data_IF_749778381072
#
_entry.id   IF_749778381072
#
_cell.length_a   1.000
_cell.length_b   1.000
_cell.length_c   1.000
_cell.angle_alpha   90.00
_cell.angle_beta   90.00
_cell.angle_gamma   90.00
#
_symmetry.space_group_name_H-M   'P 1'
#
loop_
_entity.id
_entity.type
_entity.pdbx_description
1 polymer ?
#
# COMPACT_ATOMS: atom_id res chain seq x y z
N UNK A 1 -3.57 1.14 78.38
CA UNK A 1 -5.20 0.96 78.51
C UNK A 1 -5.36 1.84 77.36
N UNK A 2 -5.11 3.08 77.88
CA UNK A 2 -6.21 4.20 76.58
C UNK A 2 -5.05 4.67 75.48
N UNK A 3 -3.86 4.92 75.46
CA UNK A 3 -3.22 4.76 74.80
C UNK A 3 -2.86 3.48 73.62
N UNK A 4 -2.67 2.32 74.47
CA UNK A 4 -3.02 1.09 73.64
C UNK A 4 -4.18 1.25 72.09
N UNK A 5 -5.31 1.65 72.91
CA UNK A 5 -6.00 2.02 72.28
C UNK A 5 -6.63 2.92 70.98
N UNK A 6 -5.40 3.61 70.93
CA UNK A 6 -5.09 4.87 70.14
C UNK A 6 -3.74 4.06 68.92
N UNK A 7 -3.11 3.96 69.42
CA UNK A 7 -2.04 2.89 68.63
C UNK A 7 -2.55 1.75 67.46
N UNK A 8 -3.27 1.47 68.22
CA UNK A 8 -3.96 0.21 67.45
C UNK A 8 -5.37 0.36 66.16
N UNK A 9 -5.49 1.63 66.89
CA UNK A 9 -6.90 2.23 65.44
C UNK A 9 -5.74 3.10 65.04
N UNK A 10 -4.89 3.43 65.44
CA UNK A 10 -3.95 3.94 63.78
C UNK A 10 -3.04 3.05 62.80
N UNK A 11 -2.79 2.11 63.94
CA UNK A 11 -2.05 0.72 63.03
C UNK A 11 -3.10 -0.12 61.80
N UNK A 12 -4.87 0.50 62.73
CA UNK A 12 -5.54 -0.16 61.57
C UNK A 12 -5.90 1.00 60.59
N UNK A 13 -5.93 1.99 60.53
CA UNK A 13 -6.12 3.08 59.66
C UNK A 13 -5.00 3.11 58.83
N UNK A 14 -3.52 3.29 59.27
CA UNK A 14 -2.63 2.58 58.38
C UNK A 14 -3.16 1.36 57.61
N UNK A 15 -3.16 0.28 57.95
CA UNK A 15 -3.51 -1.25 57.15
C UNK A 15 -4.71 -0.95 56.05
N UNK A 16 -5.75 -0.34 56.43
CA UNK A 16 -6.97 -0.07 55.88
C UNK A 16 -6.58 0.93 54.76
N UNK A 17 -5.93 2.07 54.86
CA UNK A 17 -5.48 2.98 53.48
C UNK A 17 -4.80 2.50 52.97
N UNK A 18 -3.55 1.54 53.30
CA UNK A 18 -2.52 0.65 52.51
C UNK A 18 -3.14 0.31 51.40
N UNK A 19 -3.98 -1.00 52.27
CA UNK A 19 -4.60 -2.06 51.70
C UNK A 19 -5.93 -1.15 50.50
N UNK A 20 -6.48 0.10 50.74
CA UNK A 20 -7.26 0.87 49.36
C UNK A 20 -6.34 1.03 48.38
N UNK A 21 -5.27 1.86 48.91
CA UNK A 21 -3.97 2.33 48.12
C UNK A 21 -3.68 1.38 47.13
N UNK A 22 -3.45 0.30 47.55
CA UNK A 22 -2.79 -1.14 47.02
C UNK A 22 -4.04 -1.33 45.85
N UNK A 23 -5.35 -1.51 46.15
CA UNK A 23 -6.75 -1.87 45.32
C UNK A 23 -6.61 -0.66 43.94
N UNK A 24 -6.49 0.46 44.48
CA UNK A 24 -6.31 1.73 43.69
C UNK A 24 -5.43 1.43 42.54
N UNK A 25 -4.74 1.65 42.74
CA UNK A 25 -3.30 1.24 41.88
C UNK A 25 -3.41 -0.09 41.23
N UNK A 26 -3.73 -1.13 41.71
CA UNK A 26 -3.97 -2.20 41.27
C UNK A 26 -5.20 -2.33 39.69
N UNK A 27 -6.39 -1.82 40.23
CA UNK A 27 -7.54 -1.64 39.56
C UNK A 27 -7.05 -0.83 38.26
N UNK A 28 -6.29 0.47 38.54
CA UNK A 28 -6.03 1.61 37.52
C UNK A 28 -5.03 0.79 36.57
N UNK A 29 -4.31 0.00 37.21
CA UNK A 29 -2.80 -0.83 36.01
C UNK A 29 -4.16 -2.04 35.14
N UNK A 30 -4.81 -2.41 36.08
CA UNK A 30 -5.90 -3.23 34.70
C UNK A 30 -6.74 -2.98 33.77
N UNK A 31 -6.85 -1.65 34.46
CA UNK A 31 -7.79 -0.69 33.23
C UNK A 31 -7.04 -0.42 32.12
N UNK A 32 -5.81 0.35 31.99
CA UNK A 32 -4.67 0.73 31.20
C UNK A 32 -4.28 -0.51 30.26
N UNK A 33 -3.74 -1.69 31.09
CA UNK A 33 -3.54 -3.02 30.43
C UNK A 33 -4.68 -3.21 29.39
N UNK A 34 -6.32 -3.21 29.84
CA UNK A 34 -7.41 -3.90 29.19
C UNK A 34 -7.79 -2.85 28.19
N UNK A 35 -7.42 -1.61 28.10
CA UNK A 35 -7.46 -0.43 27.42
C UNK A 35 -6.59 -0.51 26.44
N UNK A 36 -4.80 -0.73 26.48
CA UNK A 36 -3.66 -1.07 25.74
C UNK A 36 -4.11 -2.48 25.11
N UNK A 37 -4.56 -3.45 25.07
CA UNK A 37 -4.96 -4.59 24.78
C UNK A 37 -6.17 -5.23 23.63
N UNK A 38 -7.01 -3.68 24.35
CA UNK A 38 -8.10 -3.78 23.26
C UNK A 38 -7.45 -2.77 22.13
N UNK A 39 -7.15 -1.82 21.93
CA UNK A 39 -6.22 -0.82 21.26
C UNK A 39 -5.33 -1.86 20.11
N UNK A 40 -4.93 -3.01 20.67
CA UNK A 40 -3.64 -3.50 20.22
C UNK A 40 -4.56 -4.81 19.34
N UNK A 41 -5.55 -5.84 19.79
CA UNK A 41 -6.47 -6.36 19.14
C UNK A 41 -7.07 -5.63 18.30
N UNK A 42 -7.70 -4.37 18.24
CA UNK A 42 -8.68 -3.67 17.09
C UNK A 42 -7.50 -3.20 16.14
N UNK A 43 -6.17 -2.83 16.14
CA UNK A 43 -5.21 -2.93 15.48
C UNK A 43 -5.00 -3.96 14.58
N UNK A 44 -4.86 -4.78 15.10
CA UNK A 44 -4.26 -6.41 14.46
C UNK A 44 -5.51 -7.23 13.81
N UNK A 45 -6.46 -6.61 14.18
CA UNK A 45 -7.91 -6.97 13.48
C UNK A 45 -8.20 -5.98 12.06
N UNK A 46 -8.15 -4.93 12.14
CA UNK A 46 -7.68 -3.37 11.26
C UNK A 46 -6.68 -3.91 10.24
N UNK A 47 -5.70 -4.86 10.59
CA UNK A 47 -4.75 -4.70 9.53
C UNK A 47 -4.34 -6.31 9.02
N UNK A 48 -5.44 -7.24 9.85
CA UNK A 48 -5.81 -8.41 9.17
C UNK A 48 -6.93 -8.61 8.26
N UNK A 49 -7.65 -7.55 8.25
CA UNK A 49 -8.81 -7.02 7.20
C UNK A 49 -8.30 -6.66 5.96
N UNK A 50 -7.36 -5.21 6.22
CA UNK A 50 -6.41 -4.97 4.81
C UNK A 50 -6.09 -6.04 4.06
N UNK A 51 -5.11 -6.81 4.92
CA UNK A 51 -4.70 -8.06 4.23
C UNK A 51 -5.56 -9.13 3.62
N UNK A 52 -6.59 -9.48 3.85
CA UNK A 52 -7.44 -10.36 3.68
C UNK A 52 -8.68 -9.65 2.24
N UNK A 53 -8.83 -8.42 2.34
CA UNK A 53 -9.17 -7.33 1.42
C UNK A 53 -7.77 -7.63 0.37
N UNK A 54 -6.55 -7.02 0.45
CA UNK A 54 -5.38 -7.09 -0.36
C UNK A 54 -5.32 -8.16 -1.15
N UNK A 55 -5.44 -9.49 0.06
CA UNK A 55 -4.83 -10.65 -1.29
C UNK A 55 -6.13 -10.80 -2.22
N UNK A 56 -7.28 -10.19 -1.91
CA UNK A 56 -8.63 -10.42 -2.35
C UNK A 56 -8.91 -9.34 -3.86
N UNK A 57 -8.35 -7.82 -3.73
CA UNK A 57 -7.95 -7.46 -4.72
C UNK A 57 -7.41 -7.26 -6.21
N UNK A 58 -8.45 -6.87 -7.37
CA UNK A 58 -7.47 -6.88 -8.44
C UNK A 58 -7.39 -5.46 -9.27
N UNK A 59 -6.26 -4.37 -9.13
CA UNK A 59 -6.46 -3.29 -9.64
C UNK A 59 -6.44 -2.89 -11.16
N UNK A 60 -5.93 -4.13 -11.92
CA UNK A 60 -6.21 -4.49 -13.41
C UNK A 60 -7.54 -4.09 -13.85
N UNK A 61 -8.37 -4.62 -13.13
CA UNK A 61 -10.38 -4.45 -13.36
C UNK A 61 -10.80 -2.45 -13.47
N UNK A 62 -9.86 -2.22 -12.53
CA UNK A 62 -9.98 -0.84 -12.75
C UNK A 62 -9.50 0.33 -14.08
N UNK A 63 -8.35 -0.30 -14.59
CA UNK A 63 -7.85 0.02 -15.75
C UNK A 63 -9.13 0.05 -16.92
N UNK A 64 -9.97 -0.67 -16.93
CA UNK A 64 -10.95 -1.03 -18.20
C UNK A 64 -11.92 -0.31 -18.25
N UNK A 65 -12.11 0.79 -16.61
CA UNK A 65 -13.09 1.97 -16.87
C UNK A 65 -12.56 2.97 -17.30
N UNK A 66 -11.00 3.40 -17.64
CA UNK A 66 -10.49 4.62 -18.07
C UNK A 66 -10.68 4.75 -19.78
N UNK A 67 -11.14 5.85 -20.21
CA UNK A 67 -11.67 6.19 -21.37
C UNK A 67 -10.36 6.30 -22.66
N UNK A 68 -9.35 5.86 -22.21
CA UNK A 68 -8.25 5.86 -22.62
C UNK A 68 -7.75 4.71 -23.13
N UNK A 69 -7.58 3.87 -22.10
CA UNK A 69 -7.60 2.36 -21.80
C UNK A 69 -8.51 1.81 -23.10
N UNK A 70 -10.03 1.97 -22.57
CA UNK A 70 -10.71 1.62 -23.68
C UNK A 70 -10.89 1.71 -24.94
N UNK A 71 -10.55 2.71 -25.50
CA UNK A 71 -9.78 3.03 -27.11
C UNK A 71 -8.63 2.55 -27.70
N UNK A 72 -7.72 2.42 -26.51
CA UNK A 72 -6.34 1.73 -26.72
C UNK A 72 -7.19 0.06 -27.43
N UNK A 73 -7.50 -0.46 -26.44
CA UNK A 73 -7.96 -2.33 -26.50
C UNK A 73 -9.44 -1.87 -27.66
N UNK A 74 -9.97 -0.85 -28.28
CA UNK A 74 -10.68 -1.39 -29.16
C UNK A 74 -10.02 -1.17 -30.95
N UNK A 75 -8.90 -1.05 -30.74
CA UNK A 75 -8.39 -0.71 -32.05
C UNK A 75 -6.74 0.00 -32.02
N UNK A 76 -6.62 0.10 -31.14
CA UNK A 76 -4.95 0.99 -31.40
C UNK A 76 -3.96 -0.66 -30.81
N UNK A 77 -4.50 -1.37 -29.83
CA UNK A 77 -3.57 -2.54 -29.55
C UNK A 77 -2.98 -3.49 -30.16
N UNK A 78 -4.15 -3.57 -31.26
CA UNK A 78 -3.94 -4.33 -32.82
C UNK A 78 -3.08 -3.25 -33.96
N UNK A 79 -3.14 -2.89 -33.94
CA UNK A 79 -3.12 -1.79 -35.10
C UNK A 79 -1.03 -2.29 -35.57
N UNK A 80 -0.74 -2.25 -36.60
CA UNK A 80 0.42 -2.72 -37.48
C UNK A 80 1.22 -1.42 -37.22
N UNK A 81 0.82 -0.68 -37.47
CA UNK A 81 1.32 1.05 -37.40
C UNK A 81 1.88 1.53 -36.10
N UNK A 82 0.93 0.98 -34.75
CA UNK A 82 1.50 1.08 -33.68
C UNK A 82 1.80 -0.07 -32.78
N UNK A 83 2.39 -1.13 -33.59
CA UNK A 83 2.59 -2.34 -32.86
C UNK A 83 3.97 -2.04 -31.79
N UNK A 84 5.35 -0.87 -31.93
CA UNK A 84 6.12 -0.42 -31.37
C UNK A 84 5.49 0.08 -29.87
N UNK A 85 4.71 0.88 -30.03
CA UNK A 85 4.16 1.48 -28.96
C UNK A 85 3.12 0.71 -27.50
N UNK A 86 2.33 -0.41 -28.53
CA UNK A 86 1.44 -0.97 -28.17
C UNK A 86 2.13 -2.34 -27.23
N UNK A 87 3.39 -2.68 -27.92
CA UNK A 87 4.20 -3.65 -27.16
C UNK A 87 5.15 -2.90 -26.22
N UNK A 88 5.21 -1.56 -26.07
CA UNK A 88 5.86 -0.77 -24.80
C UNK A 88 4.35 -0.70 -23.63
N UNK A 89 3.06 -0.67 -24.22
CA UNK A 89 1.79 -0.73 -23.35
C UNK A 89 1.59 -1.79 -22.54
N UNK A 90 2.01 -3.58 -23.46
CA UNK A 90 1.30 -4.60 -22.70
C UNK A 90 3.18 -4.99 -21.55
N UNK A 91 3.80 -4.20 -22.32
CA UNK A 91 5.39 -4.43 -21.09
C UNK A 91 4.72 -3.60 -19.92
N UNK A 92 3.87 -2.21 -19.47
CA UNK A 92 3.73 -1.68 -18.44
C UNK A 92 2.41 -2.26 -18.08
N UNK A 93 1.66 -3.29 -18.85
CA UNK A 93 0.20 -4.30 -18.31
C UNK A 93 1.28 -4.86 -17.67
N UNK A 94 1.90 -5.36 -18.03
CA UNK A 94 2.83 -7.14 -17.47
C UNK A 94 3.62 -6.83 -16.34
N UNK A 95 4.47 -5.51 -16.09
CA UNK A 95 4.49 -4.80 -14.73
C UNK A 95 2.97 -4.50 -13.87
N UNK A 96 2.24 -4.06 -13.61
CA UNK A 96 1.14 -3.52 -12.82
C UNK A 96 0.69 -4.99 -12.44
N UNK A 97 0.42 -6.31 -13.53
CA UNK A 97 -0.03 -7.23 -12.99
C UNK A 97 1.26 -7.97 -12.08
N UNK A 98 2.72 -8.06 -12.24
CA UNK A 98 3.64 -8.69 -11.83
C UNK A 98 3.47 -7.98 -10.39
N UNK A 99 3.67 -6.44 -10.13
CA UNK A 99 3.43 -6.33 -8.82
C UNK A 99 2.50 -6.29 -8.13
N UNK A 100 1.10 -6.44 -8.71
CA UNK A 100 -0.11 -6.43 -8.26
C UNK A 100 -0.16 -8.13 -7.76
N UNK A 101 0.55 -8.71 -8.58
CA UNK A 101 0.25 -10.46 -8.06
C UNK A 101 0.79 -10.51 -6.97
N UNK A 102 2.44 -10.06 -6.96
CA UNK A 102 2.70 -9.83 -5.51
C UNK A 102 2.51 -9.09 -4.28
N UNK A 103 1.51 -8.15 -4.79
CA UNK A 103 1.10 -7.20 -3.44
C UNK A 103 0.50 -8.37 -2.84
N UNK A 104 -0.75 -8.99 -4.06
CA UNK A 104 -1.78 -10.21 -3.32
C UNK A 104 -1.01 -11.03 -1.91
N UNK A 105 0.06 -11.58 -2.68
CA UNK A 105 0.82 -12.84 -2.76
C UNK A 105 1.43 -12.66 -0.72
N UNK A 106 2.27 -11.34 -1.04
CA UNK A 106 2.34 -10.63 0.39
C UNK A 106 1.67 -10.62 1.73
N UNK A 107 0.29 -10.13 0.98
CA UNK A 107 -0.88 -9.78 1.79
C UNK A 107 -1.62 -11.42 2.25
N UNK A 108 -1.60 -12.24 1.59
CA UNK A 108 -1.61 -13.92 2.02
C UNK A 108 -1.12 -14.50 2.94
N UNK A 109 0.55 -14.15 2.49
CA UNK A 109 1.01 -14.32 3.50
C UNK A 109 1.26 -13.88 4.98
N UNK A 110 0.47 -12.27 5.18
CA UNK A 110 0.48 -12.02 6.64
C UNK A 110 -0.58 -12.30 6.98
N UNK A 111 -1.58 -13.05 6.14
CA UNK A 111 -3.02 -13.13 6.81
C UNK A 111 -3.02 -14.85 7.48
N UNK A 112 -2.20 -15.49 5.93
CA UNK A 112 -2.48 -16.98 6.76
C UNK A 112 -1.44 -17.68 6.17
N UNK A 113 0.05 -17.11 6.14
CA UNK A 113 1.08 -17.88 6.13
C UNK A 113 1.41 -18.13 4.56
N UNK A 114 2.79 -18.90 4.72
CA UNK A 114 3.84 -19.20 3.63
C UNK A 114 2.82 -20.19 2.77
N UNK A 115 3.06 -20.58 1.33
CA UNK A 115 2.26 -21.08 0.54
C UNK A 115 0.80 -21.71 0.78
N UNK A 116 -0.13 -20.67 1.22
CA UNK A 116 -1.71 -20.88 1.41
C UNK A 116 -2.41 -20.17 0.78
N UNK A 117 -3.36 -20.20 -0.39
CA UNK A 117 -4.37 -19.71 -0.78
C UNK A 117 -5.89 -19.72 -0.57
N UNK A 118 -6.06 -20.40 0.84
CA UNK A 118 -6.82 -20.57 1.62
C UNK A 118 -6.91 -21.22 3.21
N UNK A 119 -7.18 -19.94 4.36
CA UNK A 119 -6.66 -20.25 6.00
C UNK A 119 -6.52 -22.22 5.92
N UNK A 120 -5.31 -22.48 6.64
CA UNK A 120 -4.35 -23.53 6.63
C UNK A 120 -4.15 -23.92 8.16
N UNK A 121 -4.10 -24.38 9.45
CA UNK A 121 -4.16 -24.94 10.50
C UNK A 121 -2.53 -24.42 10.56
N UNK A 122 -1.94 -25.28 10.21
CA UNK A 122 -0.24 -25.94 10.33
C UNK A 122 0.45 -24.58 9.89
N UNK A 123 -0.36 -24.05 8.69
CA UNK A 123 0.88 -22.73 8.17
C UNK A 123 0.18 -21.45 8.98
N UNK A 124 -1.25 -20.76 9.50
CA UNK A 124 -1.40 -19.75 10.25
C UNK A 124 -1.02 -19.91 11.69
N UNK A 125 -0.98 -20.96 12.17
CA UNK A 125 -0.92 -20.99 13.58
C UNK A 125 0.38 -22.08 14.44
N UNK A 126 1.25 -22.33 13.07
CA UNK A 126 2.84 -23.13 13.22
C UNK A 126 2.21 -24.71 13.58
N UNK A 127 3.10 -25.21 13.09
CA UNK A 127 2.95 -27.19 13.56
C UNK A 127 2.66 -27.90 14.62
N UNK A 128 1.84 -28.85 14.17
CA UNK A 128 1.29 -29.56 15.28
C UNK A 128 2.86 -30.13 16.58
N UNK A 129 2.42 -29.90 17.62
CA UNK A 129 3.48 -29.96 18.62
C UNK A 129 4.68 -29.43 19.32
N UNK A 130 4.04 -27.90 18.70
CA UNK A 130 4.35 -26.66 19.28
C UNK A 130 4.38 -26.09 20.81
N UNK A 131 5.39 -26.91 22.13
CA UNK A 131 4.86 -26.55 23.18
C UNK A 131 4.85 -25.79 23.97
N UNK A 132 5.03 -24.52 23.01
CA UNK A 132 4.43 -22.78 23.59
C UNK A 132 4.00 -22.13 22.41
N UNK A 133 3.09 -22.03 21.43
CA UNK A 133 2.97 -21.58 20.64
C UNK A 133 2.49 -20.48 20.37
N UNK A 134 2.23 -19.74 21.92
CA UNK A 134 2.25 -18.26 22.18
C UNK A 134 3.60 -17.96 22.78
N UNK A 135 4.61 -18.73 22.40
CA UNK A 135 5.79 -18.06 23.26
C UNK A 135 6.06 -16.81 22.49
N UNK A 136 6.40 -15.52 23.00
CA UNK A 136 6.71 -14.39 21.95
C UNK A 136 8.04 -14.16 21.29
N UNK A 137 9.02 -14.97 21.43
CA UNK A 137 10.49 -15.02 21.42
C UNK A 137 10.26 -15.76 19.56
N UNK A 138 9.39 -16.70 19.72
CA UNK A 138 9.30 -17.63 18.43
C UNK A 138 8.94 -16.96 17.07
N UNK A 139 8.33 -16.00 17.07
CA UNK A 139 8.21 -14.39 15.67
C UNK A 139 6.94 -15.05 15.02
N UNK A 140 6.13 -14.99 15.66
CA UNK A 140 4.80 -15.33 14.93
C UNK A 140 4.28 -14.96 13.81
N UNK A 141 4.03 -16.22 12.89
CA UNK A 141 4.72 -15.82 11.43
C UNK A 141 3.25 -15.09 10.69
N UNK A 142 2.34 -15.31 11.14
CA UNK A 142 1.07 -14.03 11.11
C UNK A 142 0.10 -13.52 12.10
N UNK A 143 -0.99 -12.60 11.14
CA UNK A 143 -1.86 -12.16 11.90
C UNK A 143 -2.83 -12.38 13.27
N UNK A 144 -3.41 -13.94 12.37
CA UNK A 144 -4.14 -14.72 13.45
C UNK A 144 -3.44 -15.16 14.65
N UNK A 145 -2.01 -15.21 14.66
CA UNK A 145 -1.57 -15.78 15.51
C UNK A 145 -1.31 -15.02 16.61
N UNK A 146 -0.78 -13.90 16.43
CA UNK A 146 -0.68 -12.41 16.48
C UNK A 146 -2.27 -11.79 17.87
N UNK A 147 -3.37 -12.34 16.88
CA UNK A 147 -4.65 -12.05 17.69
C UNK A 147 -4.84 -13.28 18.69
N UNK A 148 -4.71 -14.27 18.40
CA UNK A 148 -5.15 -15.63 19.45
C UNK A 148 -3.94 -15.57 21.04
N UNK A 149 -2.77 -15.25 20.69
CA UNK A 149 -1.82 -15.21 21.47
C UNK A 149 -1.61 -13.77 22.35
N UNK A 150 -2.04 -12.79 22.09
CA UNK A 150 -2.41 -11.31 22.77
C UNK A 150 -3.83 -12.18 23.49
N UNK A 151 -4.95 -12.73 22.71
CA UNK A 151 -6.28 -12.79 23.58
C UNK A 151 -5.80 -13.92 24.76
N UNK A 152 -4.51 -15.00 24.61
CA UNK A 152 -4.10 -15.97 25.46
C UNK A 152 -3.74 -15.58 26.73
N UNK A 153 -3.02 -14.63 26.31
CA UNK A 153 -1.95 -13.91 27.61
C UNK A 153 -2.69 -12.50 28.34
N UNK A 154 -4.21 -12.71 27.67
CA UNK A 154 -5.07 -12.09 29.13
C UNK A 154 -6.18 -12.60 29.62
N UNK A 155 -5.79 -13.94 29.29
CA UNK A 155 -6.25 -14.88 30.61
C UNK A 155 -7.69 -15.25 30.91
N UNK A 156 -8.54 -14.47 30.57
CA UNK A 156 -10.31 -14.43 31.10
C UNK A 156 -10.87 -13.65 30.01
N UNK A 157 -11.78 -14.13 29.82
CA UNK A 157 -13.08 -13.70 28.67
C UNK A 157 -13.27 -12.14 28.57
N UNK A 158 -12.84 -11.04 27.61
CA UNK A 158 -12.75 -10.08 27.22
C UNK A 158 -14.17 -9.71 26.51
N UNK A 159 -14.99 -8.43 26.52
CA UNK A 159 -15.33 -7.89 25.10
C UNK A 159 -14.79 -8.01 23.70
N UNK A 160 -13.33 -8.05 23.60
CA UNK A 160 -12.71 -8.13 22.26
C UNK A 160 -12.54 -9.81 22.29
N UNK A 161 -11.45 -10.87 23.82
CA UNK A 161 -10.96 -12.16 23.12
C UNK A 161 -12.65 -12.98 24.13
N UNK A 162 -13.18 -13.97 23.45
CA UNK A 162 -14.31 -14.64 23.65
C UNK A 162 -13.89 -15.42 24.87
N UNK A 163 -12.00 -15.90 25.05
CA UNK A 163 -12.03 -16.28 25.82
C UNK A 163 -12.41 -18.28 26.24
N UNK A 164 -12.54 -18.85 24.65
CA UNK A 164 -12.94 -20.30 25.00
C UNK A 164 -11.84 -20.88 25.71
N UNK A 165 -12.45 -22.43 25.62
CA UNK A 165 -11.66 -23.35 26.18
C UNK A 165 -10.36 -23.48 25.07
N UNK A 166 -10.72 -23.12 23.76
CA UNK A 166 -9.80 -23.62 22.79
C UNK A 166 -8.80 -22.96 22.77
N UNK A 167 -8.75 -21.58 23.37
CA UNK A 167 -7.93 -20.05 23.39
C UNK A 167 -6.67 -20.71 24.44
N UNK A 168 -7.33 -20.82 25.28
CA UNK A 168 -6.59 -21.71 26.52
C UNK A 168 -6.00 -22.25 26.19
N UNK A 169 -6.02 -23.65 25.34
CA UNK A 169 -5.42 -25.19 24.97
C UNK A 169 -4.35 -24.87 24.06
N UNK A 170 -4.52 -24.03 23.23
CA UNK A 170 -3.37 -23.74 22.28
C UNK A 170 -2.81 -22.87 23.02
N UNK A 171 -2.69 -21.55 23.69
CA UNK A 171 -1.93 -20.71 24.39
C UNK A 171 -0.94 -21.65 25.62
N UNK A 172 -1.64 -23.02 26.09
CA UNK A 172 -0.61 -23.48 26.51
C UNK A 172 -0.13 -25.19 25.83
N UNK A 173 0.29 -24.86 24.69
CA UNK A 173 0.52 -26.44 23.76
C UNK A 173 -0.07 -27.02 23.31
N UNK A 174 -1.44 -26.43 22.72
CA UNK A 174 -2.66 -26.96 22.16
C UNK A 174 -1.77 -27.09 20.34
N UNK A 175 -3.09 -27.29 20.11
CA UNK A 175 -1.97 -28.08 18.54
C UNK A 175 -2.57 -26.67 17.45
N UNK A 176 -2.26 -27.07 16.40
CA UNK A 176 -2.45 -25.74 15.30
C UNK A 176 -4.51 -25.79 15.09
N UNK A 177 -5.05 -26.82 15.34
CA UNK A 177 -6.31 -26.43 14.94
C UNK A 177 -7.06 -26.24 16.43
N UNK A 178 -6.44 -26.21 17.57
CA UNK A 178 -7.02 -25.13 18.93
C UNK A 178 -7.08 -24.03 18.53
N UNK A 179 -5.74 -23.36 17.69
CA UNK A 179 -5.68 -22.19 17.36
C UNK A 179 -6.58 -21.47 16.19
N UNK A 180 -7.15 -22.44 14.89
CA UNK A 180 -8.17 -22.21 14.29
C UNK A 180 -9.28 -22.57 14.87
N UNK A 181 -9.86 -22.87 14.89
CA UNK A 181 -11.03 -23.28 16.75
C UNK A 181 -11.52 -22.00 17.09
N UNK A 182 -10.22 -21.67 17.71
CA UNK A 182 -10.09 -20.63 18.41
C UNK A 182 -10.12 -18.94 17.28
N UNK A 183 -9.44 -19.03 16.83
CA UNK A 183 -9.57 -18.33 15.72
C UNK A 183 -11.03 -17.95 14.63
N UNK A 184 -11.72 -18.77 14.50
CA UNK A 184 -12.71 -18.94 13.66
C UNK A 184 -14.15 -18.40 15.17
N UNK A 185 -13.79 -18.43 16.26
CA UNK A 185 -14.77 -17.57 17.32
C UNK A 185 -14.78 -16.00 17.22
N UNK A 186 -13.11 -15.97 16.90
CA UNK A 186 -12.51 -14.47 16.85
C UNK A 186 -12.59 -13.41 15.64
N UNK A 187 -12.55 -14.21 14.42
CA UNK A 187 -12.42 -14.19 12.62
C UNK A 187 -13.66 -12.64 12.78
N UNK A 188 -14.53 -13.18 12.87
CA UNK A 188 -16.27 -12.71 12.75
C UNK A 188 -16.07 -11.41 13.44
N UNK A 189 -15.40 -11.10 14.32
CA UNK A 189 -15.05 -9.47 14.97
C UNK A 189 -14.18 -8.85 14.33
N UNK A 190 -13.15 -9.41 13.69
CA UNK A 190 -12.15 -8.61 12.50
C UNK A 190 -12.77 -8.36 11.07
N UNK A 191 -13.45 -8.74 10.56
CA UNK A 191 -14.19 -9.43 9.09
C UNK A 191 -15.29 -8.37 9.12
N UNK A 192 -15.92 -8.09 10.76
CA UNK A 192 -17.53 -7.74 10.29
C UNK A 192 -18.06 -6.35 9.63
N UNK A 193 -16.57 -5.39 10.17
CA UNK A 193 -16.68 -3.96 9.22
C UNK A 193 -15.90 -4.05 8.07
N UNK A 194 -15.63 -5.33 7.33
CA UNK A 194 -14.81 -5.08 6.43
C UNK A 194 -14.60 -4.97 4.70
N UNK A 195 -15.86 -4.25 4.92
CA UNK A 195 -16.40 -3.26 3.56
C UNK A 195 -15.50 -2.04 3.59
N UNK A 196 -15.45 -1.59 4.59
CA UNK A 196 -15.07 -0.04 5.01
C UNK A 196 -13.64 -0.21 4.92
N UNK A 197 -12.72 -0.65 5.14
CA UNK A 197 -11.40 -0.84 5.12
C UNK A 197 -10.63 -0.29 3.93
N UNK A 198 -9.78 0.76 4.27
CA UNK A 198 -9.11 1.00 3.23
C UNK A 198 -8.05 0.52 2.73
N UNK A 199 -7.47 -0.23 1.66
CA UNK A 199 -6.27 -1.20 1.60
C UNK A 199 -5.28 -0.17 0.55
N UNK A 200 -4.71 0.79 1.48
CA UNK A 200 -3.60 1.67 1.23
C UNK A 200 -2.28 2.16 1.82
N UNK A 201 -1.27 2.20 0.89
CA UNK A 201 0.18 1.99 1.76
C UNK A 201 -0.10 2.78 3.28
N UNK A 202 -0.41 4.26 3.22
CA UNK A 202 -0.72 4.94 3.96
C UNK A 202 -1.21 4.88 5.76
N UNK A 203 -2.44 3.85 4.63
CA UNK A 203 -3.66 3.27 6.19
C UNK A 203 -2.48 1.94 7.08
N UNK A 204 -1.93 1.08 6.06
CA UNK A 204 -1.18 0.58 6.63
C UNK A 204 0.01 0.82 7.26
N UNK A 205 0.61 1.89 6.95
CA UNK A 205 2.04 2.05 7.74
C UNK A 205 1.27 2.70 8.97
N UNK A 206 0.59 3.95 8.87
CA UNK A 206 -0.66 4.39 9.92
C UNK A 206 -0.44 3.42 10.99
N UNK A 207 -1.42 2.21 11.01
CA UNK A 207 -1.87 0.96 11.68
C UNK A 207 -0.60 0.66 12.38
N UNK A 208 0.40 -0.02 11.75
CA UNK A 208 2.03 -0.16 12.01
C UNK A 208 2.49 0.36 13.11
N UNK A 209 2.13 1.76 12.74
CA UNK A 209 2.84 2.73 13.73
C UNK A 209 2.14 3.03 14.87
N UNK A 210 0.97 3.00 14.89
CA UNK A 210 0.51 3.28 15.97
C UNK A 210 0.62 1.85 17.22
N UNK A 211 0.47 0.77 16.22
CA UNK A 211 0.75 -0.51 16.98
C UNK A 211 1.95 -0.66 17.45
N UNK A 212 3.19 0.02 16.65
CA UNK A 212 4.35 0.29 17.25
C UNK A 212 4.87 0.86 18.93
N UNK A 213 3.65 1.77 18.77
CA UNK A 213 3.44 2.74 19.92
C UNK A 213 2.85 1.53 21.12
N UNK A 214 1.84 0.84 20.92
CA UNK A 214 1.73 -0.03 22.10
C UNK A 214 2.39 -1.09 22.37
N UNK A 215 3.50 -1.67 21.04
CA UNK A 215 5.01 -2.69 22.10
C UNK A 215 5.60 -2.04 23.57
N UNK A 216 5.86 -2.93 24.19
CA UNK A 216 6.42 -2.40 25.62
C UNK A 216 8.01 -1.90 24.87
N UNK A 217 8.63 -0.74 24.79
CA UNK A 217 9.81 0.02 25.20
C UNK A 217 10.16 -0.98 26.27
N UNK A 218 11.57 -2.00 25.38
CA UNK A 218 12.15 -2.13 26.49
C UNK A 218 13.07 -0.91 27.61
N UNK A 219 12.92 -1.36 28.97
CA UNK A 219 13.37 -0.30 29.25
C UNK A 219 15.21 -0.08 29.26
N UNK A 220 15.68 0.67 29.18
CA UNK A 220 17.06 0.71 29.18
C UNK A 220 17.40 -0.04 30.38
N UNK A 221 17.54 -1.21 30.35
CA UNK A 221 18.44 -1.90 31.46
C UNK A 221 19.51 -1.08 31.87
N UNK A 222 20.50 -0.44 33.20
CA UNK A 222 20.94 -0.04 33.30
C UNK A 222 22.29 -0.73 32.99
N UNK A 223 22.97 -0.29 31.90
CA UNK A 223 24.23 -1.37 31.47
C UNK A 223 25.38 -1.70 32.89
N UNK A 224 25.79 -3.22 32.62
CA UNK A 224 25.79 -3.35 34.00
C UNK A 224 27.59 -2.92 34.31
N UNK A 225 27.68 -2.16 35.55
CA UNK A 225 28.75 -1.03 35.44
C UNK A 225 30.41 -2.04 35.18
N UNK A 226 31.02 -0.93 34.13
CA UNK A 226 32.05 -1.21 33.57
C UNK A 226 33.24 -1.79 34.47
N UNK A 227 33.65 -2.91 33.45
CA UNK A 227 34.99 -3.75 34.08
C UNK A 227 35.73 -2.34 34.58
N UNK A 228 36.98 -2.48 35.30
CA UNK A 228 37.81 -1.22 35.72
C UNK A 228 39.03 -1.45 34.31
N UNK A 229 39.06 -0.81 33.39
CA UNK A 229 39.72 -0.24 32.42
C UNK A 229 41.39 -0.50 32.58
N UNK A 230 42.41 -1.07 32.15
CA UNK A 230 43.67 -1.00 32.30
C UNK A 230 44.12 0.24 31.70
N UNK A 231 44.92 0.95 32.07
CA UNK A 231 44.97 2.75 31.98
C UNK A 231 45.85 2.61 31.16
N UNK A 232 45.36 3.21 29.61
CA UNK A 232 45.86 3.82 28.52
C UNK A 232 44.79 4.17 27.70
N UNK A 233 44.00 3.43 27.56
CA UNK A 233 42.96 4.10 26.11
C UNK A 233 41.14 4.66 26.57
N UNK A 234 41.05 5.48 25.65
CA UNK A 234 40.28 6.39 25.58
C UNK A 234 39.17 5.30 25.16
N UNK A 235 37.97 5.50 26.01
CA UNK A 235 36.58 4.66 25.51
C UNK A 235 36.17 4.97 24.69
N UNK A 236 36.00 3.81 23.58
CA UNK A 236 35.35 4.61 22.04
C UNK A 236 34.17 5.17 22.76
N UNK A 237 33.48 6.75 22.23
CA UNK A 237 32.08 6.88 22.46
C UNK A 237 30.61 4.91 21.85
N UNK A 238 30.18 5.51 22.97
CA UNK A 238 29.19 4.16 23.09
C UNK A 238 28.48 4.12 21.78
N UNK A 239 28.56 3.36 20.97
CA UNK A 239 27.95 2.79 19.99
C UNK A 239 25.87 2.51 20.25
N UNK A 240 25.37 3.75 20.28
CA UNK A 240 23.65 3.02 20.96
C UNK A 240 23.49 2.23 19.72
N UNK A 241 23.75 1.01 20.51
CA UNK A 241 23.02 -0.51 19.77
C UNK A 241 21.46 -0.09 19.96
N UNK A 242 21.10 -0.41 18.16
CA UNK A 242 19.54 0.23 18.18
C UNK A 242 18.76 -1.20 18.47
N UNK A 243 18.69 -1.40 19.46
CA UNK A 243 17.92 -2.72 20.00
C UNK A 243 16.82 -2.93 19.19
N UNK A 244 16.67 -4.19 18.82
CA UNK A 244 16.19 -4.60 17.64
C UNK A 244 14.30 -4.29 17.79
N UNK A 245 13.43 -3.59 16.63
CA UNK A 245 12.26 -2.83 17.54
C UNK A 245 11.41 -4.50 16.90
N UNK A 246 10.52 -4.96 17.93
CA UNK A 246 10.21 -5.94 18.11
C UNK A 246 8.54 -5.96 17.32
N UNK A 247 8.20 -5.45 16.59
CA UNK A 247 7.46 -5.06 15.46
C UNK A 247 7.62 -5.20 14.27
N UNK A 248 9.07 -4.80 13.85
CA UNK A 248 9.70 -5.24 12.71
C UNK A 248 10.09 -6.47 12.99
N UNK A 249 10.66 -7.70 13.36
CA UNK A 249 11.36 -8.44 13.52
C UNK A 249 9.97 -9.47 13.33
N UNK A 250 8.22 -9.13 13.26
CA UNK A 250 7.29 -9.99 13.23
C UNK A 250 7.31 -10.03 11.47
N UNK A 251 7.56 -11.89 10.98
CA UNK A 251 7.77 -12.12 9.82
C UNK A 251 5.89 -11.61 8.71
N UNK A 252 5.21 -11.25 9.41
CA UNK A 252 3.99 -10.78 9.20
C UNK A 252 3.75 -9.19 8.39
N UNK A 253 4.30 -8.40 9.09
CA UNK A 253 5.11 -7.28 9.06
C UNK A 253 5.94 -6.93 7.99
N UNK A 254 6.70 -8.01 7.77
CA UNK A 254 7.94 -7.87 6.96
C UNK A 254 6.72 -8.63 5.22
N UNK A 255 6.23 -9.22 5.76
CA UNK A 255 4.71 -9.48 4.45
C UNK A 255 3.87 -7.96 4.48
N UNK A 256 3.57 -7.23 5.12
CA UNK A 256 2.88 -6.11 4.89
C UNK A 256 3.87 -5.21 4.38
N UNK A 257 4.92 -4.89 4.76
CA UNK A 257 5.75 -4.26 4.10
C UNK A 257 6.24 -4.09 2.38
N UNK A 258 6.60 -5.50 2.03
CA UNK A 258 6.85 -6.54 1.10
C UNK A 258 5.39 -5.83 0.22
N UNK A 259 3.91 -6.04 0.66
CA UNK A 259 2.88 -5.81 0.13
C UNK A 259 3.19 -4.34 -0.44
N UNK A 260 2.92 -3.48 0.75
CA UNK A 260 3.06 -2.14 0.53
C UNK A 260 4.06 -1.19 -0.55
N UNK A 261 5.39 -1.99 -0.81
CA UNK A 261 6.26 -1.96 -1.23
C UNK A 261 5.64 -1.85 -2.94
N UNK A 262 5.08 -3.03 -3.22
CA UNK A 262 4.93 -4.11 -4.38
C UNK A 262 3.21 -2.84 -4.95
N UNK A 263 2.61 -2.43 -3.96
CA UNK A 263 1.56 -1.35 -4.21
C UNK A 263 2.49 -0.28 -4.84
N UNK A 264 3.36 0.23 -4.29
CA UNK A 264 3.97 1.62 -5.15
C UNK A 264 4.22 1.49 -6.43
N UNK A 265 5.35 0.12 -6.30
CA UNK A 265 5.78 -0.20 -7.56
C UNK A 265 4.57 0.01 -8.74
N UNK A 266 3.39 -0.90 -8.06
CA UNK A 266 2.02 -1.24 -9.11
C UNK A 266 1.89 0.81 -9.49
N UNK A 267 1.35 1.38 -8.31
CA UNK A 267 1.11 2.31 -8.83
C UNK A 267 1.75 3.35 -9.67
N UNK A 268 2.77 3.39 -9.24
CA UNK A 268 4.17 4.19 -10.37
C UNK A 268 3.85 3.85 -11.86
N UNK A 269 3.89 2.13 -11.98
CA UNK A 269 4.13 1.63 -13.49
C UNK A 269 2.11 1.90 -13.96
N UNK A 270 1.37 2.07 -13.00
CA UNK A 270 -0.09 2.65 -13.73
C UNK A 270 -0.10 3.67 -13.89
N UNK A 271 0.21 4.44 -13.10
CA UNK A 271 0.36 5.59 -14.06
C UNK A 271 1.32 5.80 -14.95
N UNK A 272 2.72 5.53 -15.12
CA UNK A 272 3.27 5.38 -16.37
C UNK A 272 2.33 4.96 -17.66
N UNK A 273 1.74 3.75 -17.32
CA UNK A 273 0.79 3.13 -17.96
C UNK A 273 -0.57 4.29 -18.71
N UNK A 274 -1.29 4.81 -17.82
CA UNK A 274 -2.05 6.02 -18.28
C UNK A 274 -1.35 7.21 -18.66
N UNK A 275 -0.72 7.46 -18.53
CA UNK A 275 0.42 8.53 -19.43
C UNK A 275 0.49 8.18 -20.41
N UNK A 276 1.37 7.08 -21.05
CA UNK A 276 1.85 6.44 -22.22
C UNK A 276 0.11 6.07 -23.08
N UNK A 277 -0.65 5.54 -22.65
CA UNK A 277 -2.15 5.51 -23.06
C UNK A 277 -2.49 6.65 -23.76
N UNK A 278 -3.03 7.93 -22.74
CA UNK A 278 -3.06 9.11 -23.13
C UNK A 278 -2.66 9.83 -24.09
N UNK A 279 -1.26 9.73 -24.20
CA UNK A 279 -0.34 10.32 -24.59
C UNK A 279 -0.50 9.30 -26.20
N UNK A 280 -0.64 8.06 -26.28
CA UNK A 280 -1.11 7.74 -28.04
C UNK A 280 -2.03 7.99 -28.35
N UNK A 281 -2.97 8.06 -27.66
CA UNK A 281 -4.92 8.75 -27.84
C UNK A 281 -4.48 9.89 -28.43
N UNK A 282 -3.82 10.83 -28.05
CA UNK A 282 -3.84 12.45 -27.96
C UNK A 282 -2.77 12.41 -29.34
N UNK A 283 -1.91 12.13 -30.10
CA UNK A 283 -1.00 11.51 -31.16
C UNK A 283 -1.65 10.94 -32.30
N UNK A 284 -2.47 9.94 -31.81
CA UNK A 284 -2.97 9.44 -33.20
C UNK A 284 -4.72 9.25 -33.04
N UNK A 285 -5.44 9.10 -31.77
CA UNK A 285 -6.61 9.53 -31.38
C UNK A 285 -7.84 9.58 -32.59
N UNK A 286 -6.76 10.85 -33.52
CA UNK A 286 -8.20 11.13 -34.88
C UNK A 286 -7.61 10.67 -35.87
N UNK A 287 -6.72 10.10 -36.04
CA UNK A 287 -6.47 8.66 -37.33
C UNK A 287 -8.16 7.97 -37.53
N UNK A 288 -8.35 7.90 -38.56
CA UNK A 288 -9.67 7.02 -39.24
C UNK A 288 -9.10 5.96 -39.41
N UNK A 289 -7.75 5.64 -40.24
CA UNK A 289 -7.09 4.27 -40.70
C UNK A 289 -5.65 4.43 -40.57
N UNK A 290 -5.14 3.10 -40.96
CA UNK A 290 -3.82 2.51 -40.79
C UNK A 290 -2.61 3.58 -41.16
N UNK A 291 -2.94 4.19 -42.72
CA UNK A 291 -1.87 4.94 -43.26
C UNK A 291 -1.99 6.57 -42.42
N UNK A 292 -3.07 7.01 -42.04
CA UNK A 292 -2.83 8.33 -41.42
C UNK A 292 -1.97 7.68 -40.06
N UNK A 293 -2.34 6.59 -39.16
CA UNK A 293 -1.80 6.48 -38.42
C UNK A 293 0.29 6.30 -38.97
N UNK A 294 0.33 5.79 -39.64
CA UNK A 294 1.83 5.86 -40.49
C UNK A 294 2.27 6.92 -40.72
N UNK A 295 1.61 8.13 -41.48
CA UNK A 295 2.16 9.34 -41.73
C UNK A 295 2.46 10.13 -40.78
N UNK A 296 1.27 10.39 -39.51
CA UNK A 296 1.49 10.59 -38.21
C UNK A 296 2.84 9.94 -37.58
N UNK A 297 3.26 9.23 -37.56
CA UNK A 297 4.49 8.71 -37.08
C UNK A 297 6.00 8.83 -37.84
N UNK A 298 5.65 8.61 -39.30
CA UNK A 298 6.40 9.31 -40.08
C UNK A 298 6.80 10.99 -40.07
N UNK A 299 5.65 11.50 -39.99
CA UNK A 299 6.43 12.96 -39.58
C UNK A 299 6.67 13.61 -38.22
N UNK A 300 7.46 12.33 -37.41
CA UNK A 300 7.60 12.79 -36.01
C UNK A 300 7.09 13.44 -35.26
N UNK A 301 5.37 13.24 -35.21
CA UNK A 301 4.46 13.37 -33.96
C UNK A 301 4.52 12.69 -32.72
N UNK A 302 5.40 11.54 -32.83
CA UNK A 302 5.55 10.71 -31.72
C UNK A 302 6.84 10.72 -31.06
N UNK A 303 7.97 11.45 -31.64
CA UNK A 303 9.16 11.79 -31.21
C UNK A 303 9.01 12.26 -29.64
N UNK A 304 9.59 11.70 -28.85
CA UNK A 304 10.11 12.64 -27.35
C UNK A 304 10.61 14.02 -27.81
N UNK A 305 10.03 14.82 -27.33
CA UNK A 305 10.65 16.03 -26.58
C UNK A 305 11.09 16.65 -27.75
N UNK A 306 10.65 17.09 -28.46
CA UNK A 306 10.66 17.95 -29.93
C UNK A 306 9.74 19.70 -29.73
N UNK A 307 10.44 20.85 -29.24
CA UNK A 307 9.81 21.62 -29.12
C UNK A 307 8.96 22.55 -29.92
N UNK A 308 7.97 22.97 -30.55
CA UNK A 308 6.66 23.52 -31.10
C UNK A 308 7.52 24.00 -32.35
N UNK A 309 7.76 23.21 -34.00
CA UNK A 309 8.19 24.22 -34.59
C UNK A 309 7.14 24.96 -35.51
N UNK A 310 7.32 26.11 -34.98
CA UNK A 310 6.76 26.80 -36.07
C UNK A 310 6.63 27.21 -37.41
N UNK A 311 5.64 26.18 -37.69
CA UNK A 311 5.71 26.69 -39.29
C UNK A 311 4.46 27.61 -39.90
N UNK A 312 5.44 29.03 -39.34
CA UNK A 312 4.78 30.17 -40.18
C UNK A 312 5.53 30.39 -41.45
N UNK A 313 4.64 31.01 -42.53
CA UNK A 313 4.61 30.70 -44.40
C UNK A 313 4.89 32.11 -44.15
N UNK A 314 5.74 32.28 -45.45
CA UNK A 314 5.86 33.12 -45.69
C UNK A 314 6.54 34.54 -45.20
N UNK A 315 7.21 35.75 -45.69
CA UNK A 315 7.45 35.89 -47.20
C UNK A 315 8.80 36.59 -46.89
N UNK A 316 10.00 36.34 -47.97
CA UNK A 316 11.28 37.10 -48.11
C UNK A 316 10.81 38.15 -49.11
N UNK A 317 11.23 39.32 -49.20
CA UNK A 317 11.03 40.62 -49.90
C UNK A 317 11.35 42.30 -49.20
N UNK A 318 11.98 42.66 -49.37
CA UNK A 318 12.50 44.26 -49.63
C UNK A 318 12.65 45.04 -48.80
N UNK A 319 13.97 45.79 -48.28
CA UNK A 319 14.61 46.96 -48.66
C UNK A 319 16.00 47.04 -48.88
N UNK A 320 17.19 47.60 -49.27
CA UNK A 320 16.59 48.67 -50.58
C UNK A 320 17.75 48.50 -51.37
N UNK A 321 18.69 48.90 -52.41
CA UNK A 321 18.04 50.10 -53.54
C UNK A 321 19.08 49.37 -54.64
N UNK A 322 17.88 50.68 -56.13
CA UNK A 322 18.41 51.25 -57.05
C UNK A 322 19.28 50.47 -58.35
N UNK A 323 19.10 51.06 -59.40
CA UNK A 323 19.89 50.80 -60.57
C UNK A 323 19.10 49.69 -61.60
N UNK A 324 18.82 49.68 -62.61
CA UNK A 324 18.27 49.22 -64.19
C UNK A 324 19.69 49.87 -64.61
N UNK A 325 19.74 48.88 -65.99
CA UNK A 325 19.64 49.15 -67.17
C UNK A 325 19.28 47.06 -67.65
N UNK A 326 17.69 46.79 -67.97
CA UNK A 326 17.37 47.02 -69.53
C UNK A 326 18.43 45.78 -70.52
N UNK A 327 17.49 44.92 -71.57
CA UNK A 327 17.76 44.07 -72.42
C UNK A 327 17.40 42.10 -71.85
N UNK A 328 17.07 41.45 -72.39
CA UNK A 328 16.15 41.81 -74.05
C UNK A 328 15.14 39.94 -74.20
N UNK A 329 14.08 40.39 -74.41
CA UNK A 329 13.25 39.55 -75.06
C UNK A 329 12.63 38.32 -74.52
N UNK A 330 11.08 37.81 -74.59
CA UNK A 330 10.25 37.30 -75.59
C UNK A 330 10.19 35.57 -75.31
N UNK A 331 9.97 35.09 -75.38
CA UNK A 331 7.87 35.05 -75.49
C UNK A 331 7.11 34.14 -74.44
N UNK A 332 5.84 34.14 -74.42
CA UNK A 332 4.35 33.50 -74.58
C UNK A 332 4.81 32.00 -74.21
N UNK A 333 4.01 31.03 -73.71
CA UNK A 333 2.22 31.13 -73.87
C UNK A 333 1.59 30.82 -72.10
N UNK A 334 0.87 31.17 -71.37
CA UNK A 334 -0.51 31.49 -72.19
C UNK A 334 -1.71 30.46 -71.88
N UNK A 335 -2.30 30.50 -70.99
CA UNK A 335 -3.99 29.96 -71.17
C UNK A 335 -4.33 29.26 -69.23
N UNK A 336 -5.73 30.01 -69.52
CA UNK A 336 -6.40 29.08 -68.45
C UNK A 336 -5.99 28.33 -66.50
N UNK A 337 -6.80 28.76 -65.97
CA UNK A 337 -7.52 29.62 -65.40
C UNK A 337 -9.02 28.74 -66.06
N UNK A 338 -9.51 28.29 -64.44
CA UNK A 338 -10.65 28.11 -64.55
C UNK A 338 -11.50 28.41 -62.88
N UNK A 339 -12.70 28.71 -62.66
CA UNK A 339 -12.30 29.45 -61.10
C UNK A 339 -13.74 28.56 -60.30
N UNK A 340 -13.33 29.22 -58.77
CA UNK A 340 -14.37 28.96 -57.41
C UNK A 340 -15.68 28.04 -58.12
N UNK A 341 -15.85 27.16 -56.14
CA UNK A 341 -17.04 27.09 -56.01
C UNK A 341 -17.16 27.81 -54.61
N UNK A 342 -18.45 28.47 -54.68
CA UNK A 342 -18.55 29.21 -53.18
C UNK A 342 -18.85 28.41 -52.00
N UNK A 343 -18.72 28.64 -51.08
CA UNK A 343 -18.89 27.76 -49.38
C UNK A 343 -20.59 28.84 -49.43
N UNK A 344 -21.15 27.94 -48.68
CA UNK A 344 -22.31 28.11 -48.70
C UNK A 344 -22.62 27.38 -46.93
N UNK A 345 -22.48 28.89 -45.91
CA UNK A 345 -22.84 27.79 -45.10
C UNK A 345 -24.58 27.73 -44.45
N UNK A 346 -25.07 26.42 -44.17
CA UNK A 346 -26.29 26.50 -43.31
C UNK A 346 -26.35 26.26 -41.89
N UNK A 347 -26.43 27.03 -41.34
CA UNK A 347 -27.14 26.76 -39.74
C UNK A 347 -27.85 25.71 -39.83
N UNK A 348 -28.32 24.86 -39.18
CA UNK A 348 -29.78 24.20 -38.50
C UNK A 348 -29.79 23.57 -37.19
N UNK A 349 -30.76 24.28 -36.67
CA UNK A 349 -30.90 23.71 -35.27
C UNK A 349 -31.63 23.01 -35.07
N UNK A 350 -31.22 22.08 -33.76
CA UNK A 350 -32.34 21.01 -32.97
C UNK A 350 -33.07 21.85 -31.60
N UNK A 351 -34.03 21.11 -31.28
CA UNK A 351 -34.82 21.79 -30.56
C UNK A 351 -35.93 20.14 -30.41
N UNK A 352 -36.17 19.88 -28.96
CA UNK A 352 -36.74 18.87 -28.61
C UNK A 352 -36.37 17.17 -29.32
N UNK A 353 -36.68 16.06 -28.65
CA UNK A 353 -37.75 16.10 -27.39
C UNK A 353 -36.71 15.47 -26.43
#
# INVERSE_FOLDING_TARGET
MKEERIMWRVVMQLVVVGVLLTRVATQENSANDHQKNKKMFDLLCALFTKAEKGAKENYIDKLKDDSNYQWFNKGARDSAALKTEADKVKELESKVQSHENNARTAFRKAAYGDHVDKEDADKTFGSHGENQPCNPESGWTTIPKDIICLCNSVGWATDYCPGSESDRKYGNGGTAEDGLQTWNGIKGKCTSDSGSAAVTVDAIRKDLEVLRGLYPKESEEPAPPPLPEPPGFPPPPPVPEKKPDKLASKPWVQKLNEATDHMKERDEALQQLREQVKKLRGTYGAAKNEEEVKALKESGAGAEGAQPSRTAPQTAARKDSDAQPTQTQTQKQNIASFPSLKITLLSVSLCFI
#
